data_IF_773788544360
#
_entry.id   IF_773788544360
#
_cell.length_a   1.000
_cell.length_b   1.000
_cell.length_c   1.000
_cell.angle_alpha   90.00
_cell.angle_beta   90.00
_cell.angle_gamma   90.00
#
_symmetry.space_group_name_H-M   'P 1'
#
loop_
_entity.id
_entity.type
_entity.pdbx_description
1 polymer ?
#
# COMPACT_ATOMS: atom_id res chain seq x y z
N UNK A 1 -32.97 -14.26 13.11
CA UNK A 1 -33.65 -12.78 12.50
C UNK A 1 -34.91 -13.10 12.42
N UNK A 2 -36.16 -12.47 13.53
CA UNK A 2 -37.48 -12.60 12.95
C UNK A 2 -38.01 -12.12 11.36
N UNK A 3 -38.69 -13.12 11.27
CA UNK A 3 -39.33 -13.29 9.90
C UNK A 3 -39.89 -11.73 9.82
N UNK A 4 -40.59 -11.12 11.04
CA UNK A 4 -41.80 -10.45 10.84
C UNK A 4 -41.26 -9.47 11.49
N UNK A 5 -41.32 -8.01 11.83
CA UNK A 5 -41.12 -7.50 12.51
C UNK A 5 -42.51 -6.74 13.18
N UNK A 6 -42.65 -6.31 14.68
CA UNK A 6 -43.60 -5.59 15.23
C UNK A 6 -43.73 -4.07 14.53
N UNK A 7 -44.39 -3.41 13.53
CA UNK A 7 -44.54 -1.86 13.08
C UNK A 7 -45.72 -1.24 13.61
N UNK A 8 -46.50 -1.55 14.67
CA UNK A 8 -47.76 -0.97 15.42
C UNK A 8 -47.17 0.28 16.20
N UNK A 9 -48.36 1.32 15.92
CA UNK A 9 -47.80 2.22 16.75
C UNK A 9 -46.78 3.38 16.20
N UNK A 10 -46.07 3.32 15.39
CA UNK A 10 -44.92 3.60 14.29
C UNK A 10 -45.57 4.58 13.37
N UNK A 11 -45.25 5.93 12.99
CA UNK A 11 -45.95 6.87 12.02
C UNK A 11 -44.93 6.33 10.79
N UNK A 12 -44.28 5.79 10.73
CA UNK A 12 -43.39 4.84 9.52
C UNK A 12 -42.79 3.14 9.82
N UNK A 13 -43.53 2.83 8.83
CA UNK A 13 -43.45 1.34 8.71
C UNK A 13 -42.07 1.04 8.09
N UNK A 14 -41.53 1.43 7.60
CA UNK A 14 -40.17 1.31 6.99
C UNK A 14 -39.35 0.05 7.87
N UNK A 15 -38.16 -0.68 6.99
CA UNK A 15 -37.33 -1.52 7.83
C UNK A 15 -35.99 -1.05 7.63
N UNK A 16 -35.23 -0.99 8.26
CA UNK A 16 -33.91 -0.24 8.54
C UNK A 16 -33.05 -1.69 9.14
N UNK A 17 -31.85 -1.63 8.98
CA UNK A 17 -30.90 -2.37 9.54
C UNK A 17 -29.58 -1.71 10.03
N UNK A 18 -29.50 -1.76 11.44
CA UNK A 18 -28.69 -1.22 12.58
C UNK A 18 -27.59 -1.76 11.62
N UNK A 19 -26.43 -0.66 11.82
CA UNK A 19 -25.17 -0.79 11.21
C UNK A 19 -24.50 -1.58 12.09
N UNK A 20 -24.24 -1.64 13.42
CA UNK A 20 -23.59 -2.34 14.68
C UNK A 20 -24.10 -3.79 14.87
N UNK A 21 -25.39 -4.20 15.11
CA UNK A 21 -25.63 -5.57 15.50
C UNK A 21 -26.25 -6.63 14.15
N UNK A 22 -26.24 -5.81 13.28
CA UNK A 22 -26.89 -5.94 11.42
C UNK A 22 -28.35 -6.64 11.75
N UNK A 23 -29.19 -6.21 12.88
CA UNK A 23 -30.83 -6.90 12.84
C UNK A 23 -31.41 -5.58 12.22
N UNK A 24 -32.57 -6.13 11.69
CA UNK A 24 -33.58 -5.26 11.03
C UNK A 24 -34.19 -4.77 12.52
N UNK A 25 -34.74 -3.82 11.88
CA UNK A 25 -35.56 -2.47 13.09
C UNK A 25 -36.56 -1.38 12.70
N UNK A 26 -37.04 -1.42 13.13
CA UNK A 26 -38.39 -0.32 12.38
C UNK A 26 -37.62 0.84 12.71
N UNK A 27 -37.34 1.33 11.32
CA UNK A 27 -37.22 2.91 10.51
C UNK A 27 -37.12 4.38 12.10
N UNK A 28 -38.69 4.19 12.59
CA UNK A 28 -38.76 4.85 13.64
C UNK A 28 -37.89 4.64 14.36
N UNK A 29 -37.10 3.21 15.19
CA UNK A 29 -36.22 3.19 15.94
C UNK A 29 -34.85 3.44 15.64
N UNK A 30 -34.41 4.12 14.78
CA UNK A 30 -33.19 4.15 13.81
C UNK A 30 -33.03 5.64 14.71
N UNK A 31 -31.33 5.92 15.14
CA UNK A 31 -30.60 7.03 15.59
C UNK A 31 -29.49 7.36 14.85
N UNK A 32 -28.46 8.29 14.97
CA UNK A 32 -27.41 8.65 14.63
C UNK A 32 -26.66 7.75 15.94
N UNK A 33 -25.32 7.10 14.93
CA UNK A 33 -24.81 7.10 16.78
C UNK A 33 -23.82 8.14 17.62
N UNK A 34 -23.79 8.69 18.69
CA UNK A 34 -23.43 10.33 18.62
C UNK A 34 -22.08 10.17 18.55
N UNK A 35 -20.64 9.14 18.37
CA UNK A 35 -19.74 9.37 18.17
C UNK A 35 -19.67 9.51 16.78
N UNK A 36 -20.18 8.86 15.99
CA UNK A 36 -20.61 8.61 14.41
C UNK A 36 -21.54 9.26 14.10
N UNK A 37 -21.69 9.79 13.36
CA UNK A 37 -23.39 10.94 13.28
C UNK A 37 -23.37 9.98 11.86
N UNK A 38 -22.44 9.54 10.75
CA UNK A 38 -22.95 8.50 9.66
C UNK A 38 -23.32 7.23 10.03
N UNK A 39 -23.17 6.43 11.13
CA UNK A 39 -23.81 5.00 11.47
C UNK A 39 -25.07 5.33 12.01
N UNK A 40 -26.01 4.40 11.49
CA UNK A 40 -27.07 4.56 12.41
C UNK A 40 -27.67 3.03 12.75
N UNK A 41 -27.78 3.30 14.21
CA UNK A 41 -27.68 2.29 15.19
C UNK A 41 -29.49 2.24 16.15
N UNK A 42 -29.55 1.34 16.41
CA UNK A 42 -31.01 0.86 17.28
C UNK A 42 -31.12 1.35 18.36
N UNK A 43 -31.92 1.20 19.14
CA UNK A 43 -32.18 2.06 20.63
C UNK A 43 -31.61 0.67 21.87
N UNK A 44 -31.63 -0.67 21.18
CA UNK A 44 -30.81 -1.58 22.11
C UNK A 44 -29.61 -1.99 22.39
N UNK A 45 -29.04 -0.83 23.03
CA UNK A 45 -27.88 -0.57 23.71
C UNK A 45 -26.55 -0.81 22.24
N UNK A 46 -27.29 -0.74 20.85
CA UNK A 46 -26.08 -0.58 19.57
C UNK A 46 -25.39 1.33 19.83
N UNK A 47 -26.43 2.05 20.55
CA UNK A 47 -25.82 3.51 20.54
C UNK A 47 -24.88 3.40 21.56
N UNK A 48 -23.22 4.08 21.17
CA UNK A 48 -21.95 4.17 22.29
C UNK A 48 -22.40 5.32 23.15
N UNK A 49 -21.83 5.40 24.06
CA UNK A 49 -21.31 6.77 25.24
C UNK A 49 -20.65 7.68 24.18
N UNK A 50 -21.33 9.24 24.13
CA UNK A 50 -20.36 9.84 23.87
C UNK A 50 -19.03 10.25 24.38
N UNK A 51 -17.80 10.03 23.60
CA UNK A 51 -16.53 10.83 24.43
C UNK A 51 -16.57 11.40 23.88
N UNK A 52 -15.88 12.64 24.58
CA UNK A 52 -15.87 14.18 24.23
C UNK A 52 -14.42 14.33 24.06
N UNK A 53 -13.64 13.60 24.04
CA UNK A 53 -12.08 13.55 23.40
C UNK A 53 -11.90 12.61 22.36
N UNK A 54 -12.64 12.64 21.47
CA UNK A 54 -12.84 11.50 20.38
C UNK A 54 -11.84 12.59 19.33
N UNK A 55 -10.37 12.30 19.19
CA UNK A 55 -9.84 12.88 17.71
C UNK A 55 -10.38 13.34 16.31
N UNK A 56 -10.51 13.95 15.52
CA UNK A 56 -10.87 13.89 14.36
C UNK A 56 -10.29 13.28 13.62
N UNK A 57 -11.23 12.44 12.42
CA UNK A 57 -10.55 12.02 11.72
C UNK A 57 -8.82 11.98 11.38
N UNK A 58 -8.03 11.44 10.81
CA UNK A 58 -6.38 11.83 10.21
C UNK A 58 -6.24 12.55 8.89
N UNK A 59 -5.75 13.69 9.18
CA UNK A 59 -5.89 14.39 8.06
C UNK A 59 -4.58 13.63 6.84
N UNK A 60 -5.11 13.32 5.75
CA UNK A 60 -4.75 12.96 4.46
C UNK A 60 -3.03 13.71 4.54
N UNK A 61 -1.90 13.16 4.31
CA UNK A 61 -0.84 13.77 4.22
C UNK A 61 -0.68 14.32 3.21
N UNK A 62 0.38 15.17 2.77
CA UNK A 62 0.83 14.93 1.17
C UNK A 62 1.76 14.69 0.89
N UNK A 63 1.32 13.55 0.01
CA UNK A 63 2.30 12.98 -0.81
C UNK A 63 2.89 13.63 -1.83
N UNK A 64 3.79 14.63 -1.50
CA UNK A 64 4.79 15.20 -2.60
C UNK A 64 6.14 14.55 -2.21
N UNK A 65 5.99 13.55 -3.41
CA UNK A 65 7.94 12.80 -3.51
C UNK A 65 8.83 13.91 -3.98
N UNK A 66 10.02 14.22 -2.86
CA UNK A 66 10.73 15.60 -3.28
C UNK A 66 11.33 15.23 -4.26
N UNK A 67 11.85 13.47 -5.03
CA UNK A 67 12.55 13.21 -5.81
C UNK A 67 11.66 12.14 -6.83
N UNK A 68 11.03 12.97 -7.60
CA UNK A 68 10.96 12.01 -8.57
C UNK A 68 11.68 11.03 -9.56
N UNK A 69 11.44 9.93 -9.64
CA UNK A 69 12.39 9.03 -10.64
C UNK A 69 12.15 9.86 -11.86
N UNK A 70 13.60 10.45 -12.87
CA UNK A 70 13.66 11.14 -14.35
C UNK A 70 12.42 9.95 -14.82
N UNK A 71 12.06 10.66 -16.04
CA UNK A 71 11.55 9.50 -16.66
C UNK A 71 12.41 9.37 -17.96
N UNK A 72 13.87 9.36 -17.52
CA UNK A 72 14.75 8.80 -18.66
C UNK A 72 15.87 7.92 -17.61
N UNK A 73 15.98 6.64 -18.47
CA UNK A 73 17.46 6.43 -17.96
C UNK A 73 18.56 7.01 -17.20
N UNK A 74 18.84 6.48 -16.32
CA UNK A 74 19.90 7.05 -15.19
C UNK A 74 21.35 5.59 -15.81
N UNK A 75 20.88 4.76 -16.96
CA UNK A 75 21.93 4.15 -17.31
C UNK A 75 23.30 4.68 -17.36
N UNK A 76 24.16 4.58 -17.32
CA UNK A 76 25.85 5.04 -17.89
C UNK A 76 25.53 4.02 -19.22
N UNK A 77 26.17 4.28 -19.96
CA UNK A 77 26.34 3.64 -21.36
C UNK A 77 27.63 4.04 -21.94
N UNK A 78 28.70 3.77 -22.04
CA UNK A 78 29.20 2.30 -21.68
C UNK A 78 29.48 2.01 -19.97
N UNK A 79 28.47 0.80 -19.61
CA UNK A 79 28.61 0.32 -17.83
C UNK A 79 29.76 -0.32 -17.63
N UNK A 80 30.85 -0.04 -18.35
CA UNK A 80 32.02 -0.66 -18.21
C UNK A 80 32.89 0.28 -17.08
N UNK A 81 33.92 -0.99 -16.48
CA UNK A 81 34.77 0.00 -15.23
C UNK A 81 35.63 0.15 -15.91
N UNK A 82 36.19 1.18 -16.11
CA UNK A 82 37.41 1.50 -16.48
C UNK A 82 38.88 1.24 -15.59
N UNK A 83 39.37 0.49 -15.64
CA UNK A 83 40.61 0.38 -15.01
C UNK A 83 41.70 1.22 -15.07
N UNK A 84 41.76 2.04 -14.49
CA UNK A 84 43.15 3.10 -14.76
C UNK A 84 44.51 2.54 -14.28
N UNK A 85 44.97 1.91 -15.11
CA UNK A 85 46.62 1.08 -14.62
C UNK A 85 47.75 1.77 -15.62
N UNK A 86 48.97 1.80 -15.36
CA UNK A 86 50.20 2.30 -15.81
C UNK A 86 50.41 1.51 -17.14
N UNK A 87 49.75 0.88 -17.56
CA UNK A 87 49.65 0.52 -18.73
C UNK A 87 48.34 0.10 -19.81
N UNK A 88 47.99 1.14 -19.96
CA UNK A 88 46.67 1.32 -20.98
C UNK A 88 45.47 0.88 -20.51
N UNK A 89 44.80 1.77 -19.90
CA UNK A 89 43.16 0.97 -19.37
C UNK A 89 42.10 0.07 -20.34
N UNK A 90 42.05 -0.86 -19.05
CA UNK A 90 41.36 -1.98 -19.30
C UNK A 90 39.56 -1.65 -19.42
N UNK A 91 38.76 -2.15 -19.68
CA UNK A 91 37.39 -1.92 -19.57
C UNK A 91 37.01 -3.27 -19.37
N UNK A 92 36.57 -3.16 -18.30
CA UNK A 92 36.18 -4.13 -17.69
C UNK A 92 34.59 -4.41 -17.55
N UNK A 93 34.00 -5.55 -18.40
CA UNK A 93 32.73 -5.93 -18.37
C UNK A 93 32.02 -6.96 -17.22
N UNK A 94 31.29 -6.30 -16.12
CA UNK A 94 31.17 -7.14 -15.15
C UNK A 94 30.07 -8.79 -15.70
N UNK A 95 29.72 -8.45 -16.51
CA UNK A 95 28.61 -8.74 -17.59
C UNK A 95 28.83 -10.05 -19.08
N UNK A 96 29.69 -10.04 -19.00
CA UNK A 96 29.99 -10.51 -19.88
C UNK A 96 31.13 -12.37 -20.10
N UNK A 97 31.28 -12.49 -18.91
CA UNK A 97 31.58 -13.62 -18.19
C UNK A 97 31.10 -15.15 -18.43
N UNK A 98 30.95 -15.07 -19.97
CA UNK A 98 30.50 -16.59 -20.48
C UNK A 98 31.50 -17.93 -20.44
N UNK A 99 32.59 -17.69 -19.21
CA UNK A 99 33.77 -19.13 -19.14
C UNK A 99 32.92 -19.73 -18.27
N UNK A 100 32.55 -21.21 -18.49
CA UNK A 100 32.85 -22.00 -17.63
C UNK A 100 33.83 -21.82 -16.70
N UNK A 101 34.04 -21.77 -15.07
CA UNK A 101 34.53 -21.91 -14.29
C UNK A 101 35.60 -23.25 -14.59
N UNK A 102 36.81 -23.23 -14.74
CA UNK A 102 37.87 -24.54 -14.25
C UNK A 102 38.12 -24.60 -12.85
N UNK A 103 38.52 -25.73 -12.63
CA UNK A 103 38.54 -26.41 -11.37
C UNK A 103 40.42 -26.12 -10.87
N UNK A 104 41.02 -24.91 -11.34
CA UNK A 104 42.20 -25.12 -11.33
C UNK A 104 42.62 -23.98 -10.23
N UNK A 105 41.66 -22.81 -9.79
CA UNK A 105 41.95 -21.76 -8.77
C UNK A 105 41.94 -20.38 -9.43
N UNK A 106 41.14 -19.65 -9.14
CA UNK A 106 41.28 -18.32 -9.98
C UNK A 106 42.16 -17.73 -10.39
N UNK A 107 42.88 -18.55 -11.44
CA UNK A 107 43.93 -17.78 -12.26
C UNK A 107 43.48 -17.55 -13.39
N UNK A 108 42.56 -17.70 -14.14
CA UNK A 108 41.72 -17.10 -15.20
C UNK A 108 41.83 -15.87 -15.63
N UNK A 109 42.37 -15.14 -16.13
CA UNK A 109 42.39 -13.76 -16.53
C UNK A 109 41.66 -13.24 -17.22
N UNK A 110 40.83 -11.76 -17.13
CA UNK A 110 39.78 -11.36 -17.75
C UNK A 110 40.71 -10.91 -19.24
N UNK A 111 40.61 -11.89 -20.39
CA UNK A 111 41.41 -11.95 -21.60
C UNK A 111 41.00 -10.02 -22.09
N UNK A 112 42.13 -9.29 -22.18
CA UNK A 112 42.54 -7.99 -22.75
C UNK A 112 42.83 -8.37 -24.44
N UNK A 113 41.89 -8.66 -25.17
CA UNK A 113 41.74 -8.97 -26.69
C UNK A 113 43.25 -7.65 -27.18
N UNK A 114 43.83 -8.05 -27.62
CA UNK A 114 44.89 -6.72 -28.38
C UNK A 114 43.84 -7.08 -30.00
N UNK A 115 43.06 -5.98 -29.91
CA UNK A 115 42.77 -6.04 -31.71
C UNK A 115 44.07 -5.22 -32.34
N UNK A 116 44.01 -5.90 -33.76
CA UNK A 116 45.32 -5.35 -34.35
C UNK A 116 45.15 -4.02 -34.83
#
# INVERSE_FOLDING_TARGET
MPKFLDTRGYSDIAIAVCDRCKMKRPHAEMRSDPNFPGLQVCNQGCADQFDPYRLPARKTERITIRFPRPDLSVAVDPNGLAAQGTYGGAVLSPEQNTNTPENDGNLDGINIQPQP
#
